data_IF_159324662970
#
_entry.id   IF_159324662970
#
_cell.length_a   1.000
_cell.length_b   1.000
_cell.length_c   1.000
_cell.angle_alpha   90.00
_cell.angle_beta   90.00
_cell.angle_gamma   90.00
#
_symmetry.space_group_name_H-M   'P 1'
#
loop_
_entity.id
_entity.type
_entity.pdbx_description
1 polymer ?
#
# COMPACT_ATOMS: atom_id res chain seq x y z
N UNK A 1 1.10 13.28 31.67
CA UNK A 1 1.04 13.16 30.29
C UNK A 1 0.41 12.74 29.96
N UNK A 2 -0.62 13.58 29.12
CA UNK A 2 -1.03 12.67 27.54
C UNK A 2 -0.30 11.58 26.66
N UNK A 3 -0.62 10.29 26.68
CA UNK A 3 -0.40 9.51 25.96
C UNK A 3 -0.43 9.73 24.68
N UNK A 4 0.17 10.16 23.27
CA UNK A 4 -0.09 10.50 22.36
C UNK A 4 -1.38 9.48 21.45
N UNK A 5 -1.90 9.95 20.98
CA UNK A 5 -3.15 9.04 20.04
C UNK A 5 -2.42 8.25 19.20
N UNK A 6 -2.96 6.58 19.18
CA UNK A 6 -2.06 5.99 18.32
C UNK A 6 -2.89 6.44 16.92
N UNK A 7 -2.11 5.97 15.72
CA UNK A 7 -2.66 6.14 14.95
C UNK A 7 -2.03 4.89 13.83
N UNK A 8 -3.19 4.03 13.14
CA UNK A 8 -2.69 3.42 12.25
C UNK A 8 -3.34 3.58 10.74
N UNK A 9 -2.32 3.02 9.37
CA UNK A 9 -3.10 2.95 8.36
C UNK A 9 -3.80 1.40 8.17
N UNK A 10 -4.98 1.59 7.12
CA UNK A 10 -5.97 0.63 6.48
C UNK A 10 -5.70 0.29 5.24
N UNK A 11 -5.04 1.54 4.43
CA UNK A 11 -5.17 1.94 3.14
C UNK A 11 -3.99 3.15 2.59
N UNK A 12 -3.03 2.46 1.68
CA UNK A 12 -2.14 3.47 1.11
C UNK A 12 -1.90 2.91 -0.19
N UNK A 13 -2.99 3.53 -0.95
CA UNK A 13 -2.93 3.48 -2.38
C UNK A 13 -2.37 4.69 -3.50
N UNK A 14 -1.98 4.31 -4.44
CA UNK A 14 -2.05 4.92 -5.69
C UNK A 14 -2.04 4.07 -7.22
N UNK A 15 -3.13 4.80 -8.02
CA UNK A 15 -3.60 4.27 -9.09
C UNK A 15 -2.48 4.95 -10.51
N UNK A 16 -2.85 4.32 -11.54
CA UNK A 16 -2.26 5.01 -12.80
C UNK A 16 -3.56 5.95 -12.95
N UNK A 17 -3.54 5.95 -14.92
CA UNK A 17 -4.87 6.77 -15.06
C UNK A 17 -5.94 6.17 -14.93
N UNK A 18 -7.35 6.77 -14.49
CA UNK A 18 -6.38 7.80 -13.75
C UNK A 18 -6.10 8.15 -12.28
N UNK A 19 -4.90 8.93 -12.57
CA UNK A 19 -4.04 9.09 -10.99
C UNK A 19 -4.73 9.29 -9.88
N UNK A 20 -4.72 8.68 -8.87
CA UNK A 20 -5.43 9.00 -7.87
C UNK A 20 -4.59 8.01 -6.42
N UNK A 21 -4.24 9.16 -5.80
CA UNK A 21 -3.98 8.83 -4.60
C UNK A 21 -5.06 8.56 -2.86
N UNK A 22 -4.81 7.16 -2.37
CA UNK A 22 -5.91 7.01 -1.61
C UNK A 22 -5.24 6.57 -0.22
N UNK A 23 -5.68 7.23 1.11
CA UNK A 23 -5.13 7.37 2.06
C UNK A 23 -6.83 6.42 3.14
N UNK A 24 -6.30 5.64 3.79
CA UNK A 24 -7.34 5.22 4.87
C UNK A 24 -6.49 5.20 6.08
N UNK A 25 -6.87 5.57 7.07
CA UNK A 25 -5.96 5.34 8.68
C UNK A 25 -6.61 6.13 9.87
N UNK A 26 -6.55 5.03 10.76
CA UNK A 26 -7.45 5.49 11.72
C UNK A 26 -6.77 5.97 13.34
N UNK A 27 -7.73 6.48 14.24
CA UNK A 27 -7.11 7.54 15.35
C UNK A 27 -8.01 6.91 16.81
N UNK A 28 -6.73 6.09 17.61
CA UNK A 28 -7.47 5.97 19.09
C UNK A 28 -8.21 7.26 19.22
N UNK A 29 -9.68 7.06 19.77
CA UNK A 29 -10.38 7.28 20.18
C UNK A 29 -10.94 7.27 21.89
N UNK A 30 -10.23 6.49 22.87
CA UNK A 30 -10.55 6.17 23.90
C UNK A 30 -10.43 4.65 23.69
N UNK A 31 -11.18 3.26 23.58
CA UNK A 31 -11.34 2.37 23.17
C UNK A 31 -12.03 1.98 22.11
N UNK A 32 -12.34 2.98 21.56
CA UNK A 32 -12.71 3.02 20.43
C UNK A 32 -11.76 3.95 18.75
N UNK A 33 -11.60 2.89 17.80
CA UNK A 33 -10.89 4.24 16.60
C UNK A 33 -11.81 4.66 15.86
N UNK A 34 -11.54 5.97 15.45
CA UNK A 34 -12.08 7.29 14.15
C UNK A 34 -11.40 6.81 13.24
N UNK A 35 -12.17 6.20 11.92
CA UNK A 35 -11.50 6.14 11.07
C UNK A 35 -12.00 7.68 9.76
N UNK A 36 -10.59 7.57 9.16
CA UNK A 36 -10.66 8.87 8.14
C UNK A 36 -10.27 8.16 6.80
N UNK A 37 -10.34 9.20 5.65
CA UNK A 37 -10.05 8.66 4.91
C UNK A 37 -9.81 10.09 3.56
N UNK A 38 -8.64 10.16 3.04
CA UNK A 38 -8.14 10.94 2.02
C UNK A 38 -8.11 10.15 0.71
N UNK A 39 -8.79 11.30 -0.46
CA UNK A 39 -8.10 10.87 -1.70
C UNK A 39 -8.11 12.50 -2.57
N UNK A 40 -6.73 12.11 -2.97
CA UNK A 40 -5.96 13.46 -4.08
C UNK A 40 -5.89 12.59 -5.37
N UNK A 41 -6.67 13.69 -6.61
CA UNK A 41 -5.85 13.68 -7.99
C UNK A 41 -4.42 14.01 -8.49
N UNK A 42 -4.46 14.63 -6.94
CA UNK A 42 -2.71 15.47 -7.83
C UNK A 42 -1.52 14.17 -7.74
N UNK A 43 -0.60 14.71 -8.29
CA UNK A 43 0.73 14.19 -8.91
C UNK A 43 1.53 13.50 -6.64
N UNK A 44 1.31 12.37 -6.56
CA UNK A 44 2.24 12.31 -5.26
C UNK A 44 4.12 12.96 -5.18
N UNK A 45 4.54 12.81 -3.96
CA UNK A 45 5.51 13.22 -4.55
C UNK A 45 6.77 12.19 -4.93
N UNK A 46 7.40 12.26 -5.09
CA UNK A 46 8.51 10.91 -5.53
C UNK A 46 8.78 10.29 -3.91
N UNK A 47 8.67 11.01 -2.98
CA UNK A 47 9.03 9.92 -1.93
C UNK A 47 7.75 9.06 -1.38
N UNK A 48 6.66 9.35 -1.66
CA UNK A 48 5.62 8.53 -1.61
C UNK A 48 5.23 7.45 -2.38
N UNK A 49 5.74 7.51 -3.92
CA UNK A 49 6.14 5.87 -4.71
C UNK A 49 7.49 5.29 -4.21
N UNK A 50 8.52 6.26 -3.63
CA UNK A 50 9.91 5.43 -3.98
C UNK A 50 9.38 4.99 -2.09
N UNK A 51 9.00 4.88 -0.94
CA UNK A 51 8.67 4.34 0.13
C UNK A 51 7.59 3.19 0.01
N UNK A 52 6.10 2.88 -1.17
CA UNK A 52 5.80 2.13 -1.68
C UNK A 52 6.17 0.44 -2.50
N UNK A 53 7.30 1.52 -3.57
CA UNK A 53 8.21 0.45 -4.22
C UNK A 53 9.06 -0.17 -3.10
N UNK A 54 9.19 0.54 -2.16
CA UNK A 54 10.18 -0.17 -0.95
C UNK A 54 9.56 -1.96 -1.03
N UNK A 55 8.28 -1.97 -1.01
CA UNK A 55 7.51 -3.41 -0.63
C UNK A 55 7.61 -4.28 -1.58
N UNK A 56 8.61 -4.22 -2.98
CA UNK A 56 8.74 -5.09 -3.93
C UNK A 56 9.45 -6.03 -3.32
N UNK A 57 10.33 -6.39 -2.31
CA UNK A 57 11.31 -7.19 -1.89
C UNK A 57 9.79 -8.59 -0.72
N UNK A 58 8.84 -7.70 -0.66
CA UNK A 58 8.26 -8.40 -0.29
C UNK A 58 7.36 -9.06 -0.45
N UNK A 59 6.51 -8.49 -2.18
CA UNK A 59 6.10 -9.49 -3.38
C UNK A 59 6.80 -10.48 -3.71
N UNK A 60 8.12 -10.23 -3.86
CA UNK A 60 9.00 -11.65 -4.69
C UNK A 60 9.09 -12.86 -3.35
N UNK A 61 9.30 -11.97 -2.18
CA UNK A 61 8.87 -12.83 -1.14
C UNK A 61 7.16 -13.88 -1.39
N UNK A 62 6.68 -13.22 -1.30
CA UNK A 62 5.21 -13.79 -1.00
C UNK A 62 4.65 -14.19 -2.03
N UNK A 63 5.75 -13.79 -3.56
CA UNK A 63 4.58 -14.38 -4.73
C UNK A 63 5.79 -15.66 -5.51
N UNK A 64 7.06 -15.98 -4.53
CA UNK A 64 7.69 -16.55 -4.54
C UNK A 64 8.55 -16.83 -6.11
N UNK A 65 8.61 -15.30 -6.25
CA UNK A 65 9.67 -14.85 -7.48
C UNK A 65 10.61 -15.50 -7.54
N UNK A 66 11.76 -14.92 -8.78
CA UNK A 66 12.69 -15.26 -8.87
C UNK A 66 13.49 -14.11 -8.23
N UNK A 67 14.99 -13.60 -7.45
CA UNK A 67 15.15 -12.35 -7.07
C UNK A 67 15.81 -11.47 -8.74
N UNK A 68 15.84 -12.52 -9.46
CA UNK A 68 16.83 -11.73 -10.70
C UNK A 68 15.18 -11.03 -11.42
N UNK A 69 14.27 -11.42 -10.99
CA UNK A 69 12.68 -10.50 -11.40
C UNK A 69 13.45 -8.96 -10.54
N UNK A 70 13.96 -8.72 -9.73
CA UNK A 70 14.02 -7.35 -8.98
C UNK A 70 14.86 -6.72 -10.35
N UNK A 71 15.15 -6.73 -11.22
CA UNK A 71 16.30 -5.74 -11.92
C UNK A 71 15.28 -5.58 -13.24
N UNK A 72 14.17 -6.12 -13.28
CA UNK A 72 13.04 -6.24 -13.93
C UNK A 72 12.43 -5.35 -13.85
N UNK A 73 12.64 -4.02 -15.05
CA UNK A 73 11.66 -2.59 -14.87
C UNK A 73 10.45 -2.81 -14.75
N UNK A 74 9.71 -3.99 -15.13
CA UNK A 74 8.82 -4.46 -15.10
C UNK A 74 8.24 -4.66 -13.42
N UNK A 75 8.60 -4.49 -12.61
CA UNK A 75 8.14 -4.41 -11.03
C UNK A 75 8.67 -3.04 -10.58
N UNK A 76 9.20 -2.23 -10.83
CA UNK A 76 9.63 -1.37 -9.94
C UNK A 76 8.84 0.04 -9.98
N UNK A 77 7.61 0.02 -10.66
CA UNK A 77 6.21 0.34 -11.34
C UNK A 77 5.29 -0.10 -11.32
N UNK A 78 5.37 -1.47 -10.62
CA UNK A 78 3.74 -2.58 -10.85
C UNK A 78 3.05 -1.96 -9.24
N UNK A 79 3.83 -1.94 -7.63
CA UNK A 79 3.23 -1.84 -7.05
C UNK A 79 2.11 -0.30 -6.90
N UNK A 80 1.37 -0.79 -6.41
CA UNK A 80 -0.36 0.00 -6.10
C UNK A 80 -0.55 0.33 -5.17
N UNK A 81 -0.09 -0.17 -4.50
CA UNK A 81 -0.66 0.27 -2.72
C UNK A 81 -0.76 -1.19 -1.84
N UNK A 82 -0.71 -0.76 -0.79
CA UNK A 82 -1.09 -1.94 0.54
C UNK A 82 -2.41 -1.51 1.42
N UNK A 83 -3.01 -2.74 1.88
CA UNK A 83 -3.83 -2.21 2.72
C UNK A 83 -3.57 -3.43 3.65
N UNK A 84 -3.77 -2.91 5.58
CA UNK A 84 -3.71 -3.74 6.50
C UNK A 84 -4.81 -3.53 7.25
N UNK A 85 -5.10 -5.16 7.06
CA UNK A 85 -5.81 -5.26 8.49
C UNK A 85 -5.28 -5.76 9.54
N UNK A 86 -5.97 -5.39 10.76
CA UNK A 86 -6.19 -5.30 12.63
C UNK A 86 -6.94 -6.31 13.02
N UNK A 87 -7.16 -7.60 13.19
CA UNK A 87 -7.87 -8.24 13.85
C UNK A 87 -7.47 -9.50 14.65
N UNK A 88 -8.13 -10.41 14.95
CA UNK A 88 -8.05 -11.44 16.37
C UNK A 88 -7.78 -10.91 17.62
N UNK A 89 -8.00 -11.57 18.56
CA UNK A 89 -7.47 -11.37 19.71
C UNK A 89 -6.48 -10.32 20.39
N UNK A 90 -5.27 -10.38 19.28
CA UNK A 90 -3.86 -9.73 19.98
C UNK A 90 -4.11 -8.60 18.30
N UNK A 91 -4.99 -8.16 17.85
CA UNK A 91 -5.03 -7.05 17.18
C UNK A 91 -3.59 -7.42 15.85
N UNK A 92 -3.08 -8.91 15.66
CA UNK A 92 -2.41 -9.07 14.55
C UNK A 92 -2.87 -8.16 13.46
N UNK A 93 -1.51 -7.58 12.75
CA UNK A 93 -1.31 -6.72 11.74
C UNK A 93 -1.38 -8.06 10.29
N UNK A 94 -2.29 -7.80 9.15
CA UNK A 94 -2.10 -8.49 8.34
C UNK A 94 -1.76 -7.88 7.22
N UNK A 95 -1.30 -8.10 6.12
CA UNK A 95 -1.59 -6.75 4.51
C UNK A 95 -1.34 -7.75 3.78
N UNK A 96 -1.71 -6.61 3.05
CA UNK A 96 -2.80 -7.43 1.16
C UNK A 96 -1.77 -5.82 0.53
N UNK A 97 -1.04 -6.61 -0.38
CA UNK A 97 -0.05 -5.71 -1.43
C UNK A 97 -1.10 -5.84 -2.77
N UNK A 98 -1.28 -4.59 -3.48
CA UNK A 98 -1.84 -4.90 -4.92
C UNK A 98 -0.48 -4.21 -5.84
N UNK A 99 -0.39 -5.07 -6.68
CA UNK A 99 0.52 -5.43 -7.69
C UNK A 99 -0.07 -5.38 -9.36
N UNK A 100 0.39 -4.52 -10.39
CA UNK A 100 -0.63 -5.05 -11.93
C UNK A 100 0.48 -4.89 -12.78
N UNK A 101 0.15 -5.64 -14.12
CA UNK A 101 1.13 -5.74 -14.55
C UNK A 101 0.65 -5.34 -16.39
N UNK A 102 1.02 -4.49 -17.31
CA UNK A 102 0.61 -4.60 -18.43
C UNK A 102 0.72 -5.57 -18.90
N UNK A 103 -0.24 -6.57 -19.98
CA UNK A 103 0.00 -7.52 -21.04
C UNK A 103 0.57 -7.12 -22.23
N UNK A 104 2.23 -8.01 -22.81
CA UNK A 104 2.29 -7.38 -23.74
C UNK A 104 1.49 -7.71 -25.08
N UNK A 105 0.44 -8.66 -24.88
CA UNK A 105 -0.68 -9.07 -25.95
C UNK A 105 -1.79 -9.06 -24.88
N UNK A 106 -2.90 -8.04 -25.34
CA UNK A 106 -3.58 -8.20 -24.43
C UNK A 106 -4.85 -8.41 -25.95
N UNK A 107 -6.19 -9.05 -25.73
CA UNK A 107 -7.04 -9.65 -26.90
C UNK A 107 -7.64 -8.37 -27.00
N UNK A 108 -7.03 -7.55 -28.52
CA UNK A 108 -7.38 -6.43 -28.79
C UNK A 108 -7.67 -6.75 -30.30
#
# INVERSE_FOLDING_TARGET
>A
MSKQPRIRFRKIKYTGEPLRVSLVWEKQNGDSWDEYSMSSLDQPHSDFVAALQGLVPSVIEICEWNPEDEENEFYRHSIRGVTLGYGGENETMGASISSMRALKNSNT
#
